data_IF_384964544807
#
_entry.id   IF_384964544807
#
_cell.length_a   1.000
_cell.length_b   1.000
_cell.length_c   1.000
_cell.angle_alpha   90.00
_cell.angle_beta   90.00
_cell.angle_gamma   90.00
#
_symmetry.space_group_name_H-M   'P 1'
#
loop_
_entity.id
_entity.type
_entity.pdbx_description
1 polymer ?
#
# COMPACT_ATOMS: atom_id res chain seq x y z
N UNK A 1 0.86 6.38 3.89
CA UNK A 1 0.87 6.86 3.11
C UNK A 1 -1.03 6.62 2.55
N UNK A 2 -1.32 7.02 2.04
CA UNK A 2 -2.66 6.31 1.87
C UNK A 2 -3.14 6.45 0.27
N UNK A 3 -3.90 5.39 -0.21
CA UNK A 3 -4.34 5.21 -1.44
C UNK A 3 -5.09 5.97 -1.89
N UNK A 4 -4.67 6.99 -2.92
CA UNK A 4 -5.73 8.02 -3.98
C UNK A 4 -5.84 7.29 -4.78
N UNK A 5 -5.25 6.55 -5.86
CA UNK A 5 -5.64 6.00 -7.34
C UNK A 5 -5.91 4.26 -7.05
N UNK A 6 -6.28 3.53 -7.59
CA UNK A 6 -6.46 1.95 -8.23
C UNK A 6 -6.54 2.01 -9.40
N UNK A 7 -6.38 1.21 -9.72
CA UNK A 7 -6.71 0.23 -11.12
C UNK A 7 -7.64 -0.59 -10.98
N UNK A 8 -8.13 -1.11 -10.17
CA UNK A 8 -9.24 -1.88 -9.24
C UNK A 8 -10.13 -1.14 -8.52
N UNK A 9 -11.43 -1.53 -8.66
CA UNK A 9 -12.55 -0.78 -7.81
C UNK A 9 -13.16 -2.41 -6.69
N UNK A 10 -12.90 -1.60 -5.46
CA UNK A 10 -13.81 -2.35 -4.64
C UNK A 10 -14.65 -2.28 -3.90
N UNK A 11 -15.71 -2.43 -4.01
CA UNK A 11 -17.08 -1.95 -3.74
C UNK A 11 -17.29 -1.96 -1.78
N UNK A 12 -17.31 -0.71 -1.51
CA UNK A 12 -17.59 -0.15 0.17
C UNK A 12 -15.84 -0.38 0.04
N UNK A 13 -15.03 -0.18 0.01
CA UNK A 13 -13.75 -0.13 -0.02
C UNK A 13 -13.68 1.72 0.47
N UNK A 14 -13.34 1.67 2.10
CA UNK A 14 -13.58 3.31 2.15
C UNK A 14 -12.20 4.28 1.83
N UNK A 15 -11.09 3.53 2.66
CA UNK A 15 -9.78 3.92 2.05
C UNK A 15 -8.65 2.97 2.49
N UNK A 16 -7.69 2.73 2.17
CA UNK A 16 -6.54 2.01 2.19
C UNK A 16 -5.62 3.11 2.53
N UNK A 17 -4.67 2.38 3.76
CA UNK A 17 -3.02 3.52 3.91
C UNK A 17 -2.06 2.00 4.33
N UNK A 18 -1.10 2.77 3.68
CA UNK A 18 0.34 1.70 3.48
C UNK A 18 0.97 2.13 4.75
N UNK A 19 1.54 1.27 5.52
CA UNK A 19 2.57 1.65 7.06
C UNK A 19 3.63 0.88 6.77
N UNK A 20 5.02 1.43 7.28
CA UNK A 20 6.34 0.65 7.54
C UNK A 20 6.06 1.12 9.00
N UNK A 21 7.06 0.00 9.48
CA UNK A 21 6.99 0.35 11.52
C UNK A 21 8.27 -0.18 11.52
N UNK A 22 8.83 -0.48 12.72
CA UNK A 22 9.42 -1.37 13.01
C UNK A 22 9.31 -2.06 13.95
N UNK A 23 9.49 -3.62 14.57
CA UNK A 23 9.13 -4.31 15.69
C UNK A 23 10.29 -5.28 16.22
N UNK A 24 10.17 -4.98 17.40
CA UNK A 24 11.78 -5.12 17.72
C UNK A 24 10.97 -6.84 18.94
N UNK A 25 11.74 -7.85 18.35
CA UNK A 25 11.71 -9.30 18.96
C UNK A 25 13.21 -9.56 19.09
N UNK A 26 13.54 -10.69 20.76
CA UNK A 26 14.74 -11.21 21.26
C UNK A 26 16.43 -10.13 20.64
N UNK A 27 15.91 -8.97 21.20
CA UNK A 27 17.18 -8.38 20.31
C UNK A 27 17.31 -7.84 19.10
N UNK A 28 16.40 -8.31 17.94
CA UNK A 28 17.12 -8.01 17.10
C UNK A 28 15.41 -7.00 16.18
N UNK A 29 15.45 -5.84 15.72
CA UNK A 29 14.76 -5.00 15.09
C UNK A 29 14.02 -5.41 13.77
N UNK A 30 13.18 -5.68 13.22
CA UNK A 30 12.98 -6.27 11.93
C UNK A 30 12.22 -4.85 11.61
N UNK A 31 11.81 -4.44 10.01
CA UNK A 31 11.11 -3.82 10.02
C UNK A 31 10.01 -4.30 9.21
N UNK A 32 8.41 -3.84 9.34
CA UNK A 32 7.26 -4.66 9.09
C UNK A 32 6.80 -3.44 7.41
N UNK A 33 5.69 -3.60 7.04
CA UNK A 33 4.82 -3.62 5.91
C UNK A 33 3.70 -3.90 6.02
N UNK A 34 2.56 -2.66 6.27
CA UNK A 34 0.83 -3.21 6.40
C UNK A 34 0.56 -2.61 5.41
N UNK A 35 -0.61 -3.16 4.44
CA UNK A 35 -1.42 -2.45 3.79
C UNK A 35 -2.99 -2.25 4.42
N UNK A 36 -3.24 -1.76 5.22
CA UNK A 36 -4.70 -1.61 5.78
C UNK A 36 -6.06 -1.35 4.96
N UNK A 37 -7.11 -1.94 5.21
CA UNK A 37 -8.13 -1.91 3.97
C UNK A 37 -9.39 -1.61 5.26
N UNK A 38 -10.23 -0.47 4.50
CA UNK A 38 -10.91 0.15 5.64
C UNK A 38 -12.38 -0.22 5.04
N UNK A 39 -13.33 -0.96 5.64
CA UNK A 39 -14.78 -1.37 4.55
C UNK A 39 -16.03 -0.50 5.49
N UNK A 40 -17.28 -0.18 5.14
CA UNK A 40 -17.96 -0.08 5.22
C UNK A 40 -18.87 -0.99 5.07
N UNK A 41 -19.50 -1.38 5.87
CA UNK A 41 -20.43 -3.07 6.40
C UNK A 41 -21.54 -2.56 7.30
N UNK A 42 -22.54 -2.36 6.46
CA UNK A 42 -23.74 -2.42 7.76
C UNK A 42 -24.06 -2.01 9.10
N UNK A 43 -23.22 -0.82 9.74
CA UNK A 43 -23.18 0.04 10.22
C UNK A 43 -22.25 -0.49 11.41
N UNK A 44 -20.64 -1.59 10.89
CA UNK A 44 -20.16 -1.87 11.68
C UNK A 44 -18.91 -1.28 10.94
N UNK A 45 -17.67 -0.83 12.09
CA UNK A 45 -16.13 -0.70 11.12
C UNK A 45 -15.85 -1.95 11.09
N UNK A 46 -15.26 -2.29 9.85
CA UNK A 46 -13.95 -4.18 9.42
C UNK A 46 -12.99 -3.47 8.64
N UNK A 47 -12.11 -3.59 9.53
CA UNK A 47 -10.82 -3.71 8.94
C UNK A 47 -9.85 -4.92 8.64
N UNK A 48 -9.33 -4.95 7.56
CA UNK A 48 -8.16 -6.26 6.64
C UNK A 48 -6.77 -5.43 6.70
N UNK A 49 -6.09 -6.62 7.77
CA UNK A 49 -4.55 -6.36 7.30
C UNK A 49 -4.11 -7.42 7.24
N UNK A 50 -2.70 -7.35 6.79
CA UNK A 50 -1.89 -8.46 6.65
C UNK A 50 -0.76 -8.08 6.48
N UNK A 51 0.08 -8.16 7.85
CA UNK A 51 1.51 -8.17 8.17
C UNK A 51 2.43 -8.33 7.18
N UNK A 52 3.21 -8.33 6.77
CA UNK A 52 4.62 -8.61 6.34
C UNK A 52 5.70 -7.99 7.09
N UNK A 53 6.72 -9.11 7.17
CA UNK A 53 8.30 -8.17 7.30
C UNK A 53 9.09 -8.17 6.04
N UNK A 54 9.17 -6.70 5.83
CA UNK A 54 10.48 -6.31 4.57
C UNK A 54 11.63 -7.07 4.98
N UNK A 55 12.17 -7.83 3.95
CA UNK A 55 13.41 -8.46 3.74
C UNK A 55 14.41 -8.00 3.05
N UNK A 56 13.86 -6.90 2.02
CA UNK A 56 14.86 -6.45 1.40
C UNK A 56 14.30 -5.67 0.30
N UNK A 57 15.23 -5.00 -0.58
CA UNK A 57 14.68 -4.45 -1.98
C UNK A 57 15.84 -4.55 -2.96
N UNK A 58 14.86 -5.29 -3.88
CA UNK A 58 16.25 -5.77 -4.96
C UNK A 58 15.32 -4.62 -6.75
N UNK A 59 16.22 -4.44 -7.17
CA UNK A 59 15.49 -3.88 -8.46
C UNK A 59 14.21 -3.29 -8.03
N UNK A 60 13.89 -1.82 -7.51
CA UNK A 60 12.97 -1.35 -6.83
C UNK A 60 11.44 -2.45 -6.63
N UNK A 61 11.93 -3.54 -6.52
CA UNK A 61 11.01 -4.75 -5.89
C UNK A 61 10.98 -4.88 -4.19
N UNK A 62 9.73 -4.49 -3.58
CA UNK A 62 10.08 -4.80 -2.04
C UNK A 62 9.83 -6.43 -2.27
N UNK A 63 10.43 -6.94 -1.48
CA UNK A 63 10.24 -8.64 -1.37
C UNK A 63 9.89 -8.62 0.41
N UNK A 64 8.51 -9.11 0.43
CA UNK A 64 7.62 -9.03 1.44
C UNK A 64 7.24 -10.70 1.84
N UNK A 65 7.48 -10.54 3.31
CA UNK A 65 7.39 -11.93 3.67
C UNK A 65 6.51 -12.17 5.13
N UNK A 66 5.91 -13.76 5.36
CA UNK A 66 5.36 -13.54 6.67
C UNK A 66 6.22 -14.02 7.62
N UNK A 67 7.50 -14.21 7.57
CA UNK A 67 8.69 -14.17 8.74
C UNK A 67 9.86 -13.77 8.09
N UNK A 68 10.65 -13.10 8.69
CA UNK A 68 11.81 -12.57 8.67
C UNK A 68 12.96 -13.74 8.15
N UNK A 69 12.73 -14.80 8.31
CA UNK A 69 13.64 -15.89 8.08
C UNK A 69 14.21 -15.84 6.57
N UNK A 70 15.10 -16.04 6.22
CA UNK A 70 15.88 -16.04 4.54
C UNK A 70 15.42 -17.46 4.21
N UNK A 71 15.39 -18.49 4.88
CA UNK A 71 14.93 -19.56 4.37
C UNK A 71 13.46 -19.86 3.93
N UNK A 72 12.49 -19.43 4.18
CA UNK A 72 10.92 -19.31 3.36
C UNK A 72 11.47 -18.50 2.08
N UNK A 73 10.31 -19.12 1.04
CA UNK A 73 10.50 -17.89 0.16
C UNK A 73 9.47 -16.64 0.33
N UNK A 74 9.28 -15.73 -0.35
CA UNK A 74 8.97 -14.89 0.08
C UNK A 74 7.13 -14.77 -0.42
N UNK A 75 6.10 -14.57 0.02
CA UNK A 75 5.00 -14.66 -0.06
C UNK A 75 4.52 -13.33 -0.80
N UNK A 76 5.12 -12.36 -1.18
CA UNK A 76 4.66 -11.10 -1.50
C UNK A 76 5.75 -10.23 -2.19
N UNK A 77 5.45 -9.71 -3.52
CA UNK A 77 6.19 -8.80 -4.36
C UNK A 77 5.90 -7.24 -4.22
N UNK A 78 6.64 -6.25 -4.23
CA UNK A 78 5.94 -4.69 -4.67
C UNK A 78 6.34 -4.20 -4.87
N UNK A 79 6.29 -4.04 -6.53
CA UNK A 79 7.29 -2.88 -7.38
C UNK A 79 6.75 -1.46 -7.41
N UNK A 80 7.94 -1.18 -6.61
CA UNK A 80 8.19 0.25 -7.38
C UNK A 80 8.20 0.91 -8.31
N UNK A 81 6.84 1.52 -9.21
CA UNK A 81 7.09 1.97 -10.32
C UNK A 81 7.49 3.11 -10.70
N UNK A 82 7.27 4.00 -9.85
CA UNK A 82 7.45 5.74 -9.66
C UNK A 82 7.42 6.12 -7.78
N UNK A 83 8.63 7.18 -7.39
CA UNK A 83 8.19 7.41 -6.39
C UNK A 83 9.20 8.92 -6.74
N UNK A 84 8.71 9.71 -6.14
CA UNK A 84 9.55 11.34 -5.72
C UNK A 84 10.13 11.10 -4.07
N UNK A 85 9.98 10.30 -3.50
CA UNK A 85 10.82 10.08 -2.01
C UNK A 85 10.41 10.81 -1.00
N UNK A 86 9.17 11.39 -1.50
CA UNK A 86 8.73 12.31 -0.39
C UNK A 86 7.58 12.81 0.14
N UNK A 87 6.25 12.25 -1.06
CA UNK A 87 4.91 12.34 -0.91
C UNK A 87 3.84 11.21 -1.71
N UNK A 88 4.46 11.04 -2.92
CA UNK A 88 4.01 9.95 -3.43
C UNK A 88 4.76 8.49 -4.05
N UNK A 89 4.16 7.30 -4.00
CA UNK A 89 4.61 5.89 -4.78
C UNK A 89 3.41 5.79 -5.68
N UNK A 90 3.84 5.44 -7.16
CA UNK A 90 3.28 4.57 -7.82
C UNK A 90 3.64 2.66 -7.87
N UNK A 91 2.81 2.02 -6.95
CA UNK A 91 3.25 0.23 -6.63
C UNK A 91 2.62 -0.58 -7.32
N UNK A 92 2.96 -1.65 -7.79
CA UNK A 92 2.03 -2.69 -8.46
C UNK A 92 2.56 -4.19 -7.22
N UNK A 93 1.64 -4.88 -6.93
CA UNK A 93 1.92 -6.12 -6.78
C UNK A 93 2.20 -6.68 -8.64
N UNK A 94 3.16 -7.44 -8.94
CA UNK A 94 3.66 -8.14 -10.05
C UNK A 94 2.62 -9.61 -9.98
N UNK A 95 2.77 -10.22 -8.85
CA UNK A 95 2.00 -11.52 -8.86
C UNK A 95 0.78 -11.58 -8.24
N UNK A 96 -0.38 -10.70 -8.91
CA UNK A 96 -1.63 -10.84 -8.75
C UNK A 96 -2.04 -11.95 -10.04
N UNK A 97 -3.05 -12.46 -9.02
CA UNK A 97 -4.17 -13.37 -10.23
C UNK A 97 -5.00 -12.36 -11.08
N UNK A 98 -4.72 -10.73 -11.20
CA UNK A 98 -5.39 -10.00 -11.81
C UNK A 98 -4.82 -9.35 -12.58
N UNK A 99 -4.18 -10.10 -13.89
CA UNK A 99 -3.39 -9.86 -14.88
C UNK A 99 -3.07 -8.60 -15.42
N UNK A 100 -3.50 -7.27 -14.74
CA UNK A 100 -3.06 -5.81 -15.11
C UNK A 100 -3.88 -4.93 -13.87
N UNK A 101 -4.28 -5.38 -12.96
CA UNK A 101 -5.17 -4.44 -12.38
C UNK A 101 -4.52 -3.75 -11.17
N UNK A 102 -3.76 -4.37 -10.06
CA UNK A 102 -3.27 -4.11 -8.79
C UNK A 102 -2.11 -3.08 -8.87
N UNK A 103 -2.57 -2.22 -9.50
CA UNK A 103 -1.61 -0.58 -9.60
C UNK A 103 -2.11 0.25 -8.45
N UNK A 104 -1.56 0.85 -7.84
CA UNK A 104 -1.82 2.02 -6.33
C UNK A 104 -0.78 3.13 -6.76
N UNK A 105 -1.83 4.57 -6.52
CA UNK A 105 -0.88 5.56 -6.26
C UNK A 105 -1.28 5.69 -4.77
N UNK A 106 0.02 5.87 -4.38
CA UNK A 106 -0.04 5.76 -2.76
C UNK A 106 0.32 7.58 -2.35
N UNK A 107 0.04 8.19 -1.58
CA UNK A 107 0.49 9.28 -1.56
C UNK A 107 0.43 10.09 0.17
N UNK A 108 0.82 10.76 0.68
CA UNK A 108 0.94 11.27 2.19
C UNK A 108 -0.46 12.15 2.36
N UNK A 109 -0.79 12.15 3.77
CA UNK A 109 -1.52 12.63 4.37
C UNK A 109 -1.81 14.13 3.97
N UNK A 110 -0.29 14.81 3.57
CA UNK A 110 -0.83 16.40 3.15
C UNK A 110 -0.88 16.51 2.11
N UNK A 111 -0.83 15.35 1.01
CA UNK A 111 -0.74 15.94 -0.57
C UNK A 111 -2.24 14.36 -0.99
N UNK A 112 -2.87 13.84 -0.08
CA UNK A 112 -3.94 13.54 -0.17
C UNK A 112 -4.94 14.28 -1.38
N UNK A 113 -5.34 15.25 -0.60
CA UNK A 113 -6.71 16.50 -1.65
C UNK A 113 -5.98 17.57 -2.72
N UNK A 114 -4.25 17.29 -2.38
CA UNK A 114 -3.38 17.91 -3.60
C UNK A 114 -2.92 17.10 -4.11
N UNK A 115 -2.78 16.29 -5.12
CA UNK A 115 -1.45 15.39 -5.35
C UNK A 115 -0.26 16.05 -6.47
N UNK A 116 0.70 16.20 -6.05
CA UNK A 116 1.84 16.33 -7.15
C UNK A 116 1.18 15.69 -8.40
N UNK A 117 1.28 16.58 -9.41
CA UNK A 117 1.00 16.30 -10.86
C UNK A 117 1.70 15.04 -11.61
N UNK A 118 3.26 15.32 -10.61
CA UNK A 118 4.36 14.22 -11.39
C UNK A 118 3.75 12.73 -10.86
N UNK A 119 3.17 12.72 -10.10
CA UNK A 119 2.54 11.59 -9.45
C UNK A 119 1.05 11.11 -9.83
N UNK A 120 0.29 11.48 -10.74
CA UNK A 120 -0.91 11.16 -10.93
C UNK A 120 -0.44 11.00 -12.77
N UNK A 121 0.32 11.77 -12.99
CA UNK A 121 1.30 11.64 -14.43
C UNK A 121 1.59 9.79 -14.60
N UNK A 122 2.41 9.54 -13.05
CA UNK A 122 3.19 8.66 -13.53
C UNK A 122 2.35 7.13 -12.93
N UNK A 123 1.24 7.50 -12.53
CA UNK A 123 0.30 6.34 -12.48
C UNK A 123 -0.54 6.44 -13.62
N UNK A 124 -1.07 7.53 -14.72
CA UNK A 124 -1.26 6.93 -15.60
C UNK A 124 -0.28 6.41 -16.92
N UNK A 125 1.06 6.97 -16.75
CA UNK A 125 1.80 6.37 -17.80
C UNK A 125 2.36 4.51 -17.34
N UNK A 126 2.27 4.78 -15.93
CA UNK A 126 2.15 3.19 -16.19
C UNK A 126 1.23 1.69 -15.65
N UNK A 127 0.00 2.75 -15.53
CA UNK A 127 -1.02 2.09 -14.90
C UNK A 127 -2.20 2.16 -15.89
N UNK A 128 -2.30 3.11 -16.89
CA UNK A 128 -3.42 3.66 -17.27
C UNK A 128 -4.38 4.65 -16.14
N UNK A 129 -5.55 4.76 -16.69
CA UNK A 129 -6.05 5.38 -16.06
C UNK A 129 -7.06 4.48 -14.89
N UNK A 130 -7.42 5.38 -13.52
CA UNK A 130 -7.94 4.71 -12.28
C UNK A 130 -9.24 4.25 -12.69
N UNK A 131 -9.20 3.04 -11.97
CA UNK A 131 -10.28 2.44 -12.20
C UNK A 131 -11.25 3.18 -10.60
N UNK A 132 -10.91 3.48 -9.71
CA UNK A 132 -11.30 4.17 -8.57
C UNK A 132 -10.50 5.69 -8.11
N UNK A 133 -10.74 6.52 -7.71
CA UNK A 133 -10.39 7.75 -7.02
C UNK A 133 -10.88 7.45 -5.61
N UNK A 134 -10.25 7.50 -4.77
CA UNK A 134 -10.43 7.52 -3.24
C UNK A 134 -11.00 8.95 -2.81
N UNK A 135 -11.51 9.72 -2.26
CA UNK A 135 -12.17 11.17 -1.97
C UNK A 135 -12.11 11.48 -0.56
N UNK A 136 -11.67 10.21 0.41
CA UNK A 136 -11.58 10.57 2.04
C UNK A 136 -10.35 9.71 2.17
N UNK A 137 -9.81 9.99 3.13
CA UNK A 137 -9.07 9.26 4.30
C UNK A 137 -9.32 9.44 5.25
N UNK A 138 -10.47 9.98 6.09
CA UNK A 138 -10.96 10.49 7.36
C UNK A 138 -10.93 8.93 7.95
N UNK A 139 -11.76 8.04 7.58
CA UNK A 139 -11.44 7.00 8.63
C UNK A 139 -10.21 5.73 8.63
N UNK A 140 -9.34 6.53 7.94
CA UNK A 140 -7.72 5.96 8.10
C UNK A 140 -6.58 6.67 9.41
N UNK A 141 -6.93 7.69 8.79
CA UNK A 141 -6.06 9.01 9.57
C UNK A 141 -6.08 8.61 11.09
N UNK A 142 -4.98 8.78 11.54
CA UNK A 142 -4.97 8.65 12.86
C UNK A 142 -4.68 7.00 14.02
N UNK A 143 -4.82 6.10 12.82
CA UNK A 143 -5.10 5.09 12.87
C UNK A 143 -3.85 3.88 13.37
N UNK A 144 -3.94 3.57 15.17
CA UNK A 144 -2.79 2.94 15.47
C UNK A 144 -3.25 1.40 16.19
N UNK A 145 -3.83 1.30 15.62
CA UNK A 145 -4.60 -0.34 16.40
C UNK A 145 -4.55 -1.34 14.97
N UNK A 146 -3.30 -1.16 14.26
CA UNK A 146 -2.18 -2.54 13.53
C UNK A 146 -1.26 -2.96 13.80
N UNK A 147 -1.49 -4.00 15.01
CA UNK A 147 -1.15 -4.82 15.37
C UNK A 147 -0.78 -6.64 15.47
#
# INVERSE_FOLDING_TARGET
TYRLQSAFNVSNLDCVYQVFYNITHRNKTYKKYNLVYMYTVKKYKDFQDQPFYVRGVENYTIILAYKPDEYFQPEKKELILYSDKETCMVTKDPNSHFTSNVCSLLVTEASFYDPRKECTQAFIRHCGHAAYNFTSISRCVNRTDYN
#
